data_IF_305561794638
#
_entry.id   IF_305561794638
#
_cell.length_a   1.000
_cell.length_b   1.000
_cell.length_c   1.000
_cell.angle_alpha   90.00
_cell.angle_beta   90.00
_cell.angle_gamma   90.00
#
_symmetry.space_group_name_H-M   'P 1'
#
loop_
_entity.id
_entity.type
_entity.pdbx_description
1 polymer ?
#
# COMPACT_ATOMS: atom_id res chain seq x y z
N UNK A 1 24.99 8.81 7.33
CA UNK A 1 24.96 7.22 6.85
C UNK A 1 23.30 7.25 7.05
N UNK A 2 22.85 6.52 5.34
CA UNK A 2 21.92 6.24 5.86
C UNK A 2 21.32 4.77 7.40
N UNK A 3 20.60 4.81 7.98
CA UNK A 3 20.17 4.19 8.69
C UNK A 3 19.84 2.47 8.52
N UNK A 4 20.78 1.61 8.22
CA UNK A 4 19.79 -0.07 7.72
C UNK A 4 19.25 -0.23 9.21
N UNK A 5 17.58 -0.90 8.90
CA UNK A 5 17.34 -1.35 9.95
C UNK A 5 16.83 -2.73 9.87
N UNK A 6 16.97 -3.28 11.46
CA UNK A 6 17.08 -4.66 10.85
C UNK A 6 15.69 -5.57 10.56
N UNK A 7 14.47 -4.78 10.50
CA UNK A 7 13.26 -4.81 9.38
C UNK A 7 12.54 -3.56 9.41
N UNK A 8 12.00 -3.49 8.41
CA UNK A 8 10.85 -2.77 7.91
C UNK A 8 9.75 -2.97 7.78
N UNK A 9 8.85 -2.70 8.39
CA UNK A 9 7.20 -3.40 8.12
C UNK A 9 6.59 -2.29 7.83
N UNK A 10 6.28 -2.59 6.41
CA UNK A 10 5.25 -2.11 5.60
C UNK A 10 3.32 -2.05 5.96
N UNK A 11 2.73 -1.07 6.16
CA UNK A 11 1.84 -1.02 6.51
C UNK A 11 0.95 -0.60 8.34
N UNK A 12 0.46 0.48 7.96
CA UNK A 12 -0.11 0.58 9.47
C UNK A 12 -1.37 0.13 10.17
N UNK A 13 -1.94 -0.99 9.59
CA UNK A 13 -2.69 -1.85 10.44
C UNK A 13 -2.27 -2.86 11.51
N UNK A 14 -3.71 -3.56 11.99
CA UNK A 14 -3.06 -4.20 12.85
C UNK A 14 -2.01 -5.44 12.97
N UNK A 15 -2.15 -5.82 11.81
CA UNK A 15 -0.47 -6.78 11.34
C UNK A 15 1.18 -5.85 11.47
N UNK A 16 0.78 -5.12 11.09
CA UNK A 16 1.78 -4.01 10.79
C UNK A 16 1.98 -3.50 12.49
N UNK A 17 1.31 -3.13 13.06
CA UNK A 17 1.53 -3.09 14.55
C UNK A 17 1.85 -4.09 15.52
N UNK A 18 1.39 -5.03 15.45
CA UNK A 18 1.65 -6.73 16.19
C UNK A 18 3.34 -6.80 15.45
N UNK A 19 3.38 -6.64 14.18
CA UNK A 19 5.09 -7.22 14.13
C UNK A 19 5.71 -6.13 14.57
N UNK A 20 5.69 -4.96 14.32
CA UNK A 20 6.38 -3.73 14.76
C UNK A 20 6.39 -4.03 16.35
N UNK A 21 5.50 -3.66 17.01
CA UNK A 21 5.57 -4.59 18.58
C UNK A 21 6.03 -5.34 19.07
N UNK A 22 6.02 -6.41 18.25
CA UNK A 22 6.65 -8.25 18.38
C UNK A 22 8.60 -8.02 18.11
N UNK A 23 9.01 -6.93 17.08
CA UNK A 23 10.50 -7.10 16.75
C UNK A 23 10.92 -5.86 18.08
N UNK A 24 10.32 -5.32 18.73
CA UNK A 24 10.87 -4.25 19.42
C UNK A 24 10.57 -5.51 20.50
N UNK A 25 10.03 -6.04 21.18
CA UNK A 25 10.30 -6.77 22.30
C UNK A 25 11.22 -8.17 22.08
N UNK A 26 11.62 -8.11 20.54
CA UNK A 26 12.77 -9.07 20.42
C UNK A 26 14.01 -7.99 20.04
N UNK A 27 14.21 -6.55 20.73
CA UNK A 27 15.23 -5.88 20.43
C UNK A 27 15.66 -5.51 19.02
N UNK A 28 14.99 -5.63 18.07
CA UNK A 28 15.14 -5.38 16.93
C UNK A 28 14.78 -4.05 16.44
N UNK A 29 15.91 -3.35 15.74
CA UNK A 29 15.73 -2.13 15.22
C UNK A 29 14.79 -2.48 13.71
N UNK A 30 13.57 -2.16 13.97
CA UNK A 30 12.51 -1.61 13.14
C UNK A 30 12.07 0.22 12.82
N UNK A 31 11.75 -0.10 11.96
CA UNK A 31 11.08 1.24 11.40
C UNK A 31 9.55 0.66 10.50
N UNK A 32 8.55 1.43 11.36
CA UNK A 32 6.93 0.95 10.85
C UNK A 32 6.30 1.80 10.47
N UNK A 33 6.34 1.57 8.99
CA UNK A 33 6.33 2.80 7.63
C UNK A 33 4.32 2.29 7.54
N UNK A 34 3.75 3.55 6.99
CA UNK A 34 2.51 3.80 6.88
C UNK A 34 2.13 4.69 6.41
N UNK A 35 0.67 4.66 5.83
CA UNK A 35 -0.07 6.43 5.93
C UNK A 35 -0.49 6.80 6.98
N UNK A 36 -1.46 5.75 7.64
CA UNK A 36 -1.65 6.33 9.20
C UNK A 36 -1.53 5.10 9.64
N UNK A 37 -1.66 5.46 11.41
CA UNK A 37 -1.69 3.94 12.13
C UNK A 37 -3.16 3.54 12.70
N UNK A 38 -3.60 2.43 12.25
CA UNK A 38 -4.62 1.16 12.87
C UNK A 38 -5.85 2.48 11.54
N UNK A 39 -5.54 2.63 10.40
CA UNK A 39 -6.07 3.45 10.05
C UNK A 39 -7.80 3.01 9.10
N UNK A 40 -8.12 3.99 8.24
CA UNK A 40 -9.80 3.55 7.98
C UNK A 40 -10.52 2.68 8.06
N UNK A 41 -10.32 1.34 7.80
CA UNK A 41 -10.92 -0.25 8.22
C UNK A 41 -11.02 -0.28 9.21
N UNK A 42 -10.35 0.28 10.28
CA UNK A 42 -10.25 0.03 11.63
C UNK A 42 -11.33 0.79 12.02
N UNK A 43 -10.99 1.94 12.67
CA UNK A 43 -11.98 2.91 12.37
C UNK A 43 -13.30 3.15 12.30
N UNK A 44 -13.73 2.41 11.04
CA UNK A 44 -15.09 2.89 10.40
C UNK A 44 -15.55 1.81 10.80
N UNK A 45 -15.34 0.45 11.66
CA UNK A 45 -15.94 -0.42 11.77
C UNK A 45 -17.05 -0.14 12.89
N UNK A 46 -18.15 -0.31 12.65
CA UNK A 46 -19.26 -0.05 13.40
C UNK A 46 -18.98 -0.86 15.28
N UNK A 47 -19.01 -2.07 15.15
CA UNK A 47 -18.74 -2.94 15.97
C UNK A 47 -17.67 -4.04 15.54
N UNK A 48 -17.34 -3.98 16.83
CA UNK A 48 -16.02 -5.31 16.99
C UNK A 48 -16.20 -6.18 18.54
N UNK A 49 -16.39 -7.46 17.72
CA UNK A 49 -17.02 -8.44 18.81
C UNK A 49 -16.19 -9.58 19.01
N UNK A 50 -15.13 -10.09 17.46
CA UNK A 50 -14.53 -11.12 17.31
C UNK A 50 -12.76 -10.76 16.99
N UNK A 51 -12.99 -9.75 18.66
CA UNK A 51 -11.36 -9.79 18.77
C UNK A 51 -11.35 -10.22 20.20
N UNK A 52 -10.92 -11.04 21.11
CA UNK A 52 -11.00 -11.54 21.94
C UNK A 52 -10.80 -10.11 23.06
N UNK A 53 -11.43 -10.13 24.14
CA UNK A 53 -11.24 -8.77 25.26
C UNK A 53 -11.52 -7.51 24.82
N UNK A 54 -11.74 -7.05 23.34
CA UNK A 54 -12.35 -6.03 23.10
C UNK A 54 -14.07 -6.11 22.37
N UNK A 55 -14.47 -5.61 23.50
CA UNK A 55 -16.09 -5.61 22.86
C UNK A 55 -16.14 -3.85 22.55
N UNK A 56 -16.90 -3.45 21.69
CA UNK A 56 -16.91 -1.60 21.32
C UNK A 56 -16.87 -1.57 19.66
N UNK A 57 -16.50 -0.16 18.66
CA UNK A 57 -16.95 0.15 17.82
C UNK A 57 -15.35 0.56 17.21
N UNK A 58 -14.92 0.75 16.28
CA UNK A 58 -13.84 0.73 15.85
C UNK A 58 -12.84 2.05 16.36
N UNK A 59 -13.53 3.22 16.75
CA UNK A 59 -13.06 3.98 17.46
C UNK A 59 -12.07 3.64 18.42
N UNK A 60 -13.17 3.33 19.23
CA UNK A 60 -12.56 2.77 20.56
C UNK A 60 -11.39 1.88 20.58
N UNK A 61 -11.77 0.87 19.14
CA UNK A 61 -10.19 -0.43 19.24
C UNK A 61 -9.24 0.74 19.28
N UNK A 62 -8.92 1.64 17.93
CA UNK A 62 -7.99 2.02 17.45
C UNK A 62 -7.24 3.28 18.67
N UNK A 63 -8.11 3.77 19.55
CA UNK A 63 -7.80 4.31 20.85
C UNK A 63 -6.52 3.29 22.05
N UNK A 64 -7.54 2.47 21.65
CA UNK A 64 -6.64 1.18 22.34
C UNK A 64 -5.21 0.47 22.20
N UNK A 65 -5.54 0.78 20.79
CA UNK A 65 -4.32 0.34 20.19
C UNK A 65 -3.58 1.79 20.43
N UNK A 66 -3.88 2.77 20.26
CA UNK A 66 -2.83 3.81 20.27
C UNK A 66 -2.54 4.02 21.62
N UNK A 67 -3.25 3.57 22.42
CA UNK A 67 -2.51 3.73 24.29
C UNK A 67 -1.75 2.99 24.24
N UNK A 68 -1.77 1.94 23.51
CA UNK A 68 -0.68 0.44 23.81
C UNK A 68 0.38 1.29 23.02
N UNK A 69 0.11 1.73 21.99
CA UNK A 69 1.36 2.21 21.16
C UNK A 69 1.97 3.30 21.90
N UNK A 70 1.53 3.53 22.38
CA UNK A 70 2.43 5.03 22.91
C UNK A 70 2.91 4.31 24.15
N UNK A 71 2.23 3.44 25.18
CA UNK A 71 2.83 2.96 26.59
C UNK A 71 4.04 2.00 26.33
N UNK A 72 4.36 1.42 25.07
CA UNK A 72 5.13 0.36 24.59
C UNK A 72 6.09 1.30 24.19
N UNK A 73 6.43 2.33 22.98
CA UNK A 73 6.66 3.19 22.65
C UNK A 73 7.27 2.94 21.05
N UNK A 74 6.41 2.15 20.73
CA UNK A 74 6.73 1.53 19.21
C UNK A 74 6.38 2.90 18.61
N UNK A 75 6.95 3.47 17.73
CA UNK A 75 7.19 4.76 16.90
C UNK A 75 6.63 4.43 15.45
N UNK A 76 5.77 5.35 15.06
CA UNK A 76 5.21 4.93 13.60
C UNK A 76 5.56 6.31 12.79
N UNK A 77 5.99 5.57 11.29
CA UNK A 77 6.37 6.45 10.70
C UNK A 77 5.66 6.64 9.26
N UNK A 78 5.32 8.05 9.28
CA UNK A 78 4.18 8.26 8.37
C UNK A 78 4.98 8.39 6.79
N UNK A 79 4.57 7.24 5.84
CA UNK A 79 4.84 7.44 4.60
C UNK A 79 4.19 6.42 3.83
N UNK A 80 3.56 6.80 2.64
CA UNK A 80 3.03 5.64 1.31
C UNK A 80 4.47 4.88 1.27
N UNK A 81 4.46 3.64 1.10
CA UNK A 81 5.43 2.46 0.16
C UNK A 81 5.15 2.75 -1.03
N UNK A 82 5.87 3.46 -2.23
CA UNK A 82 5.46 2.78 -3.70
C UNK A 82 6.23 2.03 -4.29
N UNK A 83 7.49 1.50 -3.41
CA UNK A 83 7.87 0.36 -4.02
C UNK A 83 8.68 -0.37 -2.74
N UNK A 84 9.31 -1.69 -3.08
CA UNK A 84 10.10 -2.43 -2.10
C UNK A 84 10.78 -3.22 -3.01
N UNK A 85 11.92 -3.23 -3.19
CA UNK A 85 13.16 -3.80 -4.14
C UNK A 85 14.01 -4.61 -2.96
N UNK A 86 13.88 -5.88 -3.74
CA UNK A 86 14.99 -7.05 -3.15
C UNK A 86 16.21 -6.52 -3.05
N UNK A 87 16.89 -6.91 -2.22
CA UNK A 87 18.85 -6.21 -2.29
C UNK A 87 19.29 -6.87 -0.87
N UNK A 88 20.27 -6.54 -0.94
CA UNK A 88 20.83 -7.03 0.53
C UNK A 88 21.48 -5.50 0.97
N UNK A 89 21.02 -4.55 1.74
CA UNK A 89 19.57 -4.92 2.01
C UNK A 89 18.58 -4.71 1.07
N UNK A 90 17.40 -4.61 1.81
CA UNK A 90 16.05 -4.69 0.78
C UNK A 90 15.81 -2.44 0.86
N UNK A 91 15.46 -2.08 -0.37
CA UNK A 91 15.30 -0.80 -0.20
C UNK A 91 13.78 -0.25 -0.37
N UNK A 92 13.29 0.05 0.54
CA UNK A 92 11.26 0.85 0.27
C UNK A 92 11.41 2.49 -0.30
N UNK A 93 10.87 2.62 -1.43
CA UNK A 93 10.92 3.58 -1.77
C UNK A 93 9.46 4.71 -0.58
N UNK A 94 9.50 5.87 -0.02
CA UNK A 94 8.20 6.23 -0.01
C UNK A 94 8.09 7.84 -0.63
N UNK A 95 7.70 8.18 -1.29
CA UNK A 95 8.03 9.64 -1.92
C UNK A 95 9.38 9.64 -2.20
N UNK A 96 9.59 10.82 -1.82
CA UNK A 96 11.61 11.09 -2.59
C UNK A 96 12.24 10.84 -0.75
N UNK A 97 11.36 9.51 -0.19
CA UNK A 97 12.58 9.10 0.74
C UNK A 97 12.45 7.75 0.82
N UNK A 98 14.24 6.99 1.08
CA UNK A 98 14.52 5.59 0.87
C UNK A 98 15.12 4.95 2.30
N UNK A 99 14.81 4.23 2.58
CA UNK A 99 14.44 3.23 3.50
C UNK A 99 15.27 1.57 3.26
N UNK A 100 16.47 1.53 4.03
CA UNK A 100 16.96 0.54 4.09
C UNK A 100 17.05 -0.76 4.98
N UNK A 101 15.86 -2.25 4.86
CA UNK A 101 15.99 -2.97 5.93
C UNK A 101 16.25 -4.67 5.87
N UNK A 102 17.03 -5.06 6.44
CA UNK A 102 17.93 -6.75 5.84
C UNK A 102 16.61 -7.29 5.98
N UNK A 103 15.66 -7.11 6.17
CA UNK A 103 14.30 -7.89 5.75
C UNK A 103 13.06 -6.85 5.69
N UNK A 104 12.32 -7.68 5.24
CA UNK A 104 10.90 -6.61 4.96
C UNK A 104 9.70 -7.66 5.39
N UNK A 105 8.54 -6.95 6.15
CA UNK A 105 7.39 -7.34 6.43
C UNK A 105 6.30 -6.38 5.82
N UNK A 106 5.89 -7.11 4.75
CA UNK A 106 4.72 -6.60 3.92
C UNK A 106 3.24 -6.44 4.46
N UNK A 107 2.54 -5.58 5.51
CA UNK A 107 1.58 -5.24 5.87
C UNK A 107 0.10 -4.76 5.55
N UNK A 108 0.08 -4.15 4.15
CA UNK A 108 -0.46 -3.53 3.61
C UNK A 108 -2.17 -3.64 3.27
N UNK A 109 -2.55 -4.63 3.74
CA UNK A 109 -3.74 -5.07 3.77
C UNK A 109 -3.99 -5.24 2.09
N UNK A 110 -5.63 -4.96 2.37
CA UNK A 110 -6.27 -5.11 0.52
C UNK A 110 -6.38 -4.17 0.07
N UNK A 111 -6.56 -3.31 -0.97
CA UNK A 111 -7.58 -1.86 -1.01
C UNK A 111 -8.50 -2.43 -2.34
N UNK A 112 -9.25 -2.56 -2.07
CA UNK A 112 -10.64 -2.87 -3.19
C UNK A 112 -11.61 -1.57 -3.39
N UNK A 113 -11.40 -0.59 -2.53
CA UNK A 113 -12.05 0.66 -3.10
C UNK A 113 -11.32 1.10 -4.59
N UNK A 114 -12.61 1.84 -5.66
CA UNK A 114 -11.76 2.18 -6.63
C UNK A 114 -11.82 1.24 -7.85
N UNK A 115 -11.12 -0.22 -7.54
CA UNK A 115 -10.67 -1.17 -8.18
C UNK A 115 -11.53 -0.94 -10.09
N UNK A 116 -10.76 -0.96 -11.53
CA UNK A 116 -11.24 -0.81 -12.28
C UNK A 116 -11.22 -2.32 -13.22
N UNK A 117 -11.57 -2.52 -14.08
CA UNK A 117 -11.31 -3.73 -14.81
C UNK A 117 -10.13 -3.59 -15.86
N UNK A 118 -9.32 -4.35 -15.71
CA UNK A 118 -7.61 -4.03 -16.81
C UNK A 118 -6.88 -3.55 -15.86
N UNK A 119 -6.89 -2.66 -14.90
CA UNK A 119 -5.97 -1.90 -14.27
C UNK A 119 -4.95 -2.85 -13.67
N UNK A 120 -5.05 -4.38 -13.31
CA UNK A 120 -4.19 -5.19 -13.46
C UNK A 120 -2.77 -5.63 -14.50
N UNK A 121 -3.38 -5.60 -15.30
CA UNK A 121 -3.25 -6.24 -16.73
C UNK A 121 -1.99 -5.52 -17.08
N UNK A 122 -2.23 -3.91 -16.87
CA UNK A 122 -1.78 -2.94 -17.77
C UNK A 122 -0.69 -2.37 -16.26
N UNK A 123 0.04 -3.01 -15.44
CA UNK A 123 0.95 -2.22 -14.35
C UNK A 123 2.10 -2.60 -14.91
N UNK A 124 3.40 -1.49 -15.04
CA UNK A 124 4.28 -1.30 -15.89
C UNK A 124 4.16 -1.05 -17.14
N UNK A 125 2.81 -1.29 -17.84
CA UNK A 125 2.55 -1.10 -19.11
C UNK A 125 1.65 -0.23 -19.27
N UNK A 126 1.64 1.04 -18.72
CA UNK A 126 0.52 2.39 -18.89
C UNK A 126 -0.15 2.61 -17.85
N UNK A 127 -0.32 1.79 -16.60
CA UNK A 127 -0.61 1.50 -15.11
C UNK A 127 0.30 2.02 -14.48
N UNK A 128 0.16 2.57 -13.85
CA UNK A 128 0.60 3.23 -12.54
C UNK A 128 0.15 3.41 -11.13
N UNK A 129 1.13 3.34 -9.99
CA UNK A 129 0.54 3.35 -8.26
C UNK A 129 1.12 4.41 -7.95
N UNK A 130 2.61 5.14 -8.47
CA UNK A 130 3.18 5.94 -7.85
C UNK A 130 3.45 7.86 -8.68
N UNK A 131 2.47 8.75 -8.71
CA UNK A 131 3.08 9.85 -9.64
C UNK A 131 4.09 9.86 -9.67
N UNK A 132 4.74 10.34 -8.11
CA UNK A 132 6.61 10.79 -7.96
C UNK A 132 7.17 9.99 -9.11
N UNK A 133 6.81 8.77 -8.86
CA UNK A 133 7.93 7.46 -9.82
C UNK A 133 7.96 7.67 -11.25
N UNK A 134 6.67 7.51 -11.81
CA UNK A 134 6.57 7.31 -12.98
C UNK A 134 6.08 8.70 -13.97
N UNK A 135 5.47 9.73 -13.26
CA UNK A 135 4.53 10.98 -14.25
C UNK A 135 5.91 11.38 -14.89
N UNK A 136 7.31 11.65 -14.65
CA UNK A 136 7.83 12.40 -15.64
C UNK A 136 8.11 11.53 -16.76
N UNK A 137 7.78 10.25 -17.02
CA UNK A 137 7.43 9.57 -18.15
C UNK A 137 6.23 9.40 -19.19
N UNK A 138 5.31 10.71 -18.44
CA UNK A 138 4.29 10.63 -19.22
C UNK A 138 4.59 12.51 -19.60
N UNK A 139 5.76 12.67 -19.74
CA UNK A 139 6.15 14.08 -20.41
C UNK A 139 4.92 15.09 -21.61
N UNK A 140 4.39 15.36 -21.49
CA UNK A 140 3.41 16.12 -22.48
C UNK A 140 2.26 14.85 -23.15
N UNK A 141 2.09 14.10 -22.54
CA UNK A 141 0.93 13.06 -22.89
C UNK A 141 -0.31 13.44 -22.38
N UNK A 142 -1.44 13.08 -23.08
CA UNK A 142 -2.57 12.69 -22.28
C UNK A 142 -2.95 11.78 -21.11
N UNK A 143 -2.91 11.81 -19.62
CA UNK A 143 -3.10 10.70 -19.04
C UNK A 143 -4.54 10.59 -18.09
N UNK A 144 -4.74 9.39 -17.52
CA UNK A 144 -5.56 9.99 -16.54
C UNK A 144 -5.13 9.29 -15.09
N UNK A 145 -5.83 10.21 -13.98
CA UNK A 145 -5.84 9.73 -12.83
C UNK A 145 -6.82 9.70 -11.99
N UNK A 146 -7.09 8.27 -11.49
CA UNK A 146 -8.11 7.81 -10.96
C UNK A 146 -7.69 7.56 -9.44
N UNK A 147 -8.72 9.05 -8.45
CA UNK A 147 -8.46 9.86 -7.60
C UNK A 147 -9.13 8.92 -6.46
N UNK A 148 -8.94 8.03 -5.33
CA UNK A 148 -9.15 7.27 -4.27
C UNK A 148 -9.78 8.44 -3.43
N UNK A 149 -9.42 8.72 -2.91
CA UNK A 149 -9.52 10.47 -1.87
C UNK A 149 -8.67 11.48 -2.22
N UNK A 150 -9.52 12.66 -1.48
CA UNK A 150 -8.70 14.04 -1.46
C UNK A 150 -7.12 14.65 -1.27
N UNK A 151 -6.77 13.12 -0.21
CA UNK A 151 -5.42 13.65 0.15
C UNK A 151 -4.68 13.30 -0.75
N UNK A 152 -5.06 12.51 -2.22
CA UNK A 152 -4.07 12.48 -3.44
C UNK A 152 -4.19 13.51 -4.31
N UNK A 153 -4.75 14.59 -3.52
CA UNK A 153 -5.18 15.67 -4.76
C UNK A 153 -3.80 16.55 -5.18
N UNK A 154 -2.68 16.45 -3.59
CA UNK A 154 -1.49 17.08 -4.52
C UNK A 154 -0.56 15.97 -5.71
N UNK A 155 -0.88 14.94 -5.49
CA UNK A 155 -0.37 13.86 -6.78
C UNK A 155 -0.84 14.26 -8.20
N UNK A 156 -1.83 14.38 -8.20
CA UNK A 156 -2.58 14.94 -9.58
C UNK A 156 -1.86 16.62 -9.66
N UNK A 157 -1.46 17.35 -9.06
CA UNK A 157 -1.04 18.79 -9.55
C UNK A 157 0.44 17.98 -9.92
N UNK A 158 1.01 17.39 -9.14
CA UNK A 158 2.29 16.97 -9.50
C UNK A 158 2.03 16.20 -10.97
N UNK A 159 1.64 15.33 -11.24
CA UNK A 159 1.34 14.82 -12.63
C UNK A 159 1.08 15.87 -14.07
N UNK A 160 0.21 16.57 -13.63
CA UNK A 160 -0.33 18.09 -14.32
C UNK A 160 0.94 19.48 -14.45
N UNK A 161 1.78 18.77 -13.70
CA UNK A 161 3.45 19.61 -13.68
C UNK A 161 4.04 18.61 -15.70
N UNK A 162 3.86 17.99 -15.69
CA UNK A 162 4.79 16.81 -16.75
C UNK A 162 3.87 16.54 -18.17
N UNK A 163 2.56 16.05 -17.65
CA UNK A 163 1.42 16.07 -18.51
C UNK A 163 1.41 16.74 -19.39
N UNK A 164 0.44 16.84 -20.38
CA UNK A 164 -0.42 17.77 -21.59
C UNK A 164 -2.18 17.89 -20.59
N UNK A 165 -1.92 16.68 -20.13
CA UNK A 165 -3.61 17.06 -19.44
C UNK A 165 -3.71 15.42 -18.77
N UNK A 166 -4.01 16.19 -17.83
CA UNK A 166 -4.84 15.45 -16.92
C UNK A 166 -6.03 14.92 -16.51
N UNK A 167 -6.66 13.71 -16.93
CA UNK A 167 -7.85 13.56 -16.51
C UNK A 167 -8.71 12.93 -15.37
N UNK A 168 -8.17 13.76 -14.38
CA UNK A 168 -8.76 13.15 -12.82
C UNK A 168 -10.29 12.84 -12.87
N UNK A 169 -10.18 11.45 -12.41
CA UNK A 169 -11.42 10.84 -12.13
C UNK A 169 -11.68 10.84 -10.68
N UNK A 170 -12.20 11.51 -10.31
CA UNK A 170 -12.19 11.59 -8.60
C UNK A 170 -13.76 10.86 -8.00
N UNK A 171 -12.92 9.93 -7.17
CA UNK A 171 -14.10 9.25 -6.35
C UNK A 171 -14.26 9.99 -5.05
N UNK A 172 -14.47 10.77 -4.53
CA UNK A 172 -14.62 11.91 -3.64
C UNK A 172 -15.37 12.88 -3.89
N UNK A 173 -16.39 13.51 -3.16
CA UNK A 173 -17.28 14.89 -3.86
C UNK A 173 -16.17 16.53 -3.65
N UNK A 174 -16.21 16.99 -4.24
CA UNK A 174 -16.39 18.55 -4.40
C UNK A 174 -14.62 18.55 -4.75
N UNK A 175 -14.31 18.02 -5.75
CA UNK A 175 -12.73 17.48 -5.97
C UNK A 175 -12.79 18.90 -7.10
N UNK A 176 -11.68 19.89 -6.43
CA UNK A 176 -10.87 21.05 -7.48
C UNK A 176 -9.48 21.04 -7.42
N UNK A 177 -8.78 21.48 -8.65
CA UNK A 177 -7.56 21.68 -8.76
C UNK A 177 -6.96 22.51 -9.37
N UNK A 178 -5.50 23.26 -8.46
CA UNK A 178 -5.31 24.29 -9.53
C UNK A 178 -4.72 24.42 -10.84
N UNK A 179 -4.31 23.84 -11.05
CA UNK A 179 -3.66 23.13 -12.13
C UNK A 179 -4.65 23.70 -13.41
N UNK A 180 -4.37 24.61 -14.51
CA UNK A 180 -5.67 24.13 -15.29
C UNK A 180 -5.65 23.41 -16.67
N UNK A 181 -4.99 22.67 -16.73
CA UNK A 181 -5.00 22.06 -17.58
C UNK A 181 -4.97 19.81 -17.18
N UNK A 182 -6.12 20.23 -15.64
CA UNK A 182 -6.59 19.08 -15.09
C UNK A 182 -8.12 19.07 -15.38
N UNK A 183 -8.91 18.07 -16.12
CA UNK A 183 -10.01 17.98 -16.41
C UNK A 183 -11.10 16.99 -15.17
N UNK A 184 -11.76 17.53 -14.33
CA UNK A 184 -12.27 16.77 -13.53
C UNK A 184 -13.93 16.01 -14.16
N UNK A 185 -13.68 14.69 -13.44
CA UNK A 185 -14.30 13.68 -13.87
C UNK A 185 -15.36 13.01 -12.49
N UNK A 186 -16.67 13.52 -12.26
CA UNK A 186 -17.35 12.67 -11.47
C UNK A 186 -18.02 11.48 -11.50
N UNK A 187 -17.30 10.85 -12.25
CA UNK A 187 -17.60 9.47 -12.04
C UNK A 187 -16.71 8.04 -12.09
N UNK A 188 -17.13 6.93 -12.41
CA UNK A 188 -15.52 5.59 -11.85
C UNK A 188 -15.23 5.52 -13.21
N UNK A 189 -14.29 5.53 -13.99
CA UNK A 189 -13.68 4.38 -15.36
C UNK A 189 -14.22 2.99 -14.70
N UNK A 190 -14.60 2.22 -16.21
CA UNK A 190 -15.34 0.70 -16.17
C UNK A 190 -13.96 0.06 -16.49
N UNK A 191 -13.00 0.14 -17.62
CA UNK A 191 -11.97 -0.05 -17.67
C UNK A 191 -10.95 0.09 -18.33
N UNK A 192 -9.36 -0.19 -17.97
CA UNK A 192 -8.56 0.54 -19.07
C UNK A 192 -8.27 -0.79 -19.95
N UNK A 193 -8.14 -0.18 -21.09
CA UNK A 193 -7.86 -1.01 -22.52
C UNK A 193 -6.55 -0.63 -23.27
N UNK A 194 -6.31 -1.30 -23.69
CA UNK A 194 -5.36 -1.24 -25.23
C UNK A 194 -4.21 -2.96 -25.54
N UNK A 195 -3.64 -2.47 -26.50
CA UNK A 195 -2.86 -3.36 -26.71
C UNK A 195 -2.02 -4.23 -25.81
N UNK A 196 -0.38 -3.80 -26.26
CA UNK A 196 0.69 -4.58 -25.60
C UNK A 196 0.70 -2.81 -24.21
N UNK A 197 -0.07 -1.98 -24.43
CA UNK A 197 -0.02 -0.60 -22.67
C UNK A 197 -1.02 -0.17 -23.53
N UNK A 198 -1.42 0.62 -22.13
CA UNK A 198 -2.60 1.13 -22.04
C UNK A 198 -2.75 2.09 -23.30
N UNK A 199 -3.87 2.20 -23.93
CA UNK A 199 -4.33 3.28 -24.74
C UNK A 199 -5.70 4.14 -24.84
N UNK A 200 -6.17 3.64 -23.92
CA UNK A 200 -7.85 4.46 -23.19
C UNK A 200 -8.01 3.79 -22.00
N UNK A 201 -9.38 4.41 -22.11
CA UNK A 201 -9.85 4.24 -20.55
C UNK A 201 -11.72 3.97 -21.08
N UNK A 202 -12.52 3.11 -20.61
CA UNK A 202 -13.45 2.84 -21.14
C UNK A 202 -14.43 3.47 -19.72
N UNK A 203 -15.67 4.21 -20.53
CA UNK A 203 -16.58 4.81 -19.37
C UNK A 203 -17.91 4.93 -19.80
N UNK A 204 -18.74 5.10 -19.15
CA UNK A 204 -19.99 4.81 -18.85
C UNK A 204 -21.07 4.97 -20.69
N UNK A 205 -20.20 5.78 -20.91
CA UNK A 205 -20.92 6.62 -22.03
C UNK A 205 -19.13 7.28 -23.08
N UNK A 206 -18.91 6.22 -24.07
CA UNK A 206 -17.83 6.47 -24.82
C UNK A 206 -16.21 5.94 -24.09
N UNK A 207 -15.17 6.21 -24.73
CA UNK A 207 -13.60 5.96 -24.31
C UNK A 207 -13.19 6.85 -23.97
N UNK A 208 -12.03 7.22 -23.31
CA UNK A 208 -11.21 8.52 -23.22
C UNK A 208 -9.83 7.59 -23.99
N UNK A 209 -9.17 8.01 -25.01
CA UNK A 209 -7.66 7.83 -25.26
C UNK A 209 -6.72 8.15 -24.43
N UNK A 210 -6.21 7.78 -24.11
CA UNK A 210 -5.16 7.90 -22.43
C UNK A 210 -3.61 7.03 -22.87
N UNK A 211 -2.54 7.88 -22.60
CA UNK A 211 -1.08 7.37 -22.58
C UNK A 211 -0.62 6.42 -21.56
N UNK A 212 -1.64 6.44 -20.26
CA UNK A 212 -1.32 6.20 -18.75
C UNK A 212 -2.31 6.45 -17.95
N UNK A 213 -2.27 5.89 -17.37
CA UNK A 213 -3.29 5.59 -16.10
C UNK A 213 -3.01 5.40 -14.55
N UNK A 214 -3.01 6.41 -13.47
CA UNK A 214 -2.52 6.42 -12.31
C UNK A 214 -3.47 6.07 -11.57
N UNK A 215 -3.24 5.07 -9.99
CA UNK A 215 -4.14 4.47 -9.44
C UNK A 215 -3.81 5.30 -8.19
N UNK A 216 -4.08 6.75 -7.72
CA UNK A 216 -3.87 7.10 -6.59
C UNK A 216 -5.03 6.81 -5.59
N UNK A 217 -4.19 5.46 -5.01
CA UNK A 217 -4.74 5.02 -3.66
C UNK A 217 -3.99 4.58 -2.66
N UNK A 218 -4.48 4.33 -1.56
CA UNK A 218 -2.80 3.57 0.07
C UNK A 218 -2.29 2.88 -0.30
N UNK A 219 -2.69 2.26 -1.25
CA UNK A 219 -1.73 0.50 -1.56
C UNK A 219 -1.69 0.24 -2.85
N UNK A 220 -0.17 0.44 -3.40
CA UNK A 220 -0.05 -0.34 -4.64
C UNK A 220 -0.93 -2.16 -4.40
N UNK A 221 -1.16 -2.48 -5.36
CA UNK A 221 -1.18 -4.41 -5.50
C UNK A 221 0.38 -4.64 -4.95
N UNK A 222 0.33 -5.80 -4.25
CA UNK A 222 1.25 -6.43 -3.50
C UNK A 222 2.57 -6.64 -4.45
N UNK A 223 2.02 -7.12 -5.77
CA UNK A 223 3.14 -7.75 -7.34
C UNK A 223 3.43 -6.22 -7.84
N UNK A 224 2.66 -5.24 -7.52
CA UNK A 224 3.18 -3.70 -8.54
C UNK A 224 4.04 -3.32 -7.27
N UNK A 225 3.65 -3.54 -5.87
CA UNK A 225 4.93 -2.84 -4.95
C UNK A 225 6.60 -3.49 -4.93
N UNK A 226 6.31 -4.84 -5.00
CA UNK A 226 7.42 -5.74 -4.85
C UNK A 226 7.51 -6.56 -6.48
N UNK A 227 8.80 -6.91 -6.97
CA UNK A 227 9.00 -7.05 -8.20
C UNK A 227 9.26 -8.94 -8.03
N UNK A 228 8.88 -9.34 -8.96
CA UNK A 228 8.75 -11.25 -8.74
C UNK A 228 8.25 -11.73 -7.79
N UNK A 229 7.13 -10.61 -6.89
CA UNK A 229 6.26 -11.25 -5.78
C UNK A 229 5.35 -12.21 -6.07
N UNK A 230 5.13 -13.87 -5.77
CA UNK A 230 4.37 -14.50 -6.52
C UNK A 230 2.93 -14.07 -5.31
N UNK A 231 2.08 -14.34 -6.29
CA UNK A 231 0.62 -13.84 -5.66
C UNK A 231 -0.30 -15.51 -6.02
N UNK A 232 -1.37 -15.32 -5.77
CA UNK A 232 -2.78 -16.40 -5.89
C UNK A 232 -4.03 -15.50 -5.61
N UNK A 233 -4.52 -15.08 -7.10
CA UNK A 233 -5.19 -13.52 -7.07
C UNK A 233 -4.45 -12.41 -6.57
N UNK A 234 -5.37 -11.77 -5.44
CA UNK A 234 -4.74 -10.58 -4.94
C UNK A 234 -3.85 -10.99 -3.78
N UNK A 235 -3.82 -11.93 -3.72
CA UNK A 235 -3.48 -12.53 -1.66
C UNK A 235 -2.16 -13.00 -2.34
N UNK A 236 -0.70 -12.26 -1.80
CA UNK A 236 0.22 -12.65 -1.61
C UNK A 236 0.32 -14.27 -1.00
N UNK A 237 0.91 -15.13 -1.30
CA UNK A 237 1.53 -16.28 -1.91
C UNK A 237 2.32 -16.60 -0.34
N UNK A 238 2.20 -17.03 0.85
CA UNK A 238 2.74 -17.09 1.96
C UNK A 238 2.80 -18.73 2.49
N UNK A 239 3.96 -18.99 2.80
CA UNK A 239 4.04 -20.54 3.75
C UNK A 239 3.64 -20.09 5.44
N UNK A 240 3.73 -21.03 6.76
CA UNK A 240 2.92 -20.88 7.35
C UNK A 240 4.05 -20.26 8.47
N UNK A 241 4.58 -19.89 8.13
CA UNK A 241 5.94 -18.84 8.62
C UNK A 241 5.22 -17.51 7.88
N UNK A 242 4.95 -17.07 7.46
CA UNK A 242 4.45 -15.72 6.76
C UNK A 242 5.58 -15.28 6.10
N UNK A 243 6.45 -16.66 5.06
CA UNK A 243 7.68 -16.69 4.47
C UNK A 243 7.22 -16.40 3.34
N UNK A 244 7.66 -15.38 2.12
CA UNK A 244 6.82 -15.52 -0.01
C UNK A 244 8.05 -16.09 -0.34
N UNK A 245 8.06 -15.86 -1.27
CA UNK A 245 9.04 -16.77 -2.78
C UNK A 245 10.38 -16.26 -2.65
N UNK A 246 10.24 -15.05 -2.07
CA UNK A 246 11.75 -13.76 -1.67
C UNK A 246 12.42 -14.21 -0.57
N UNK A 247 13.38 -14.51 -0.30
CA UNK A 247 14.13 -14.21 1.24
C UNK A 247 14.33 -13.07 1.94
N UNK A 248 13.77 -13.17 2.98
CA UNK A 248 13.81 -12.30 4.08
C UNK A 248 13.09 -10.81 3.97
N UNK A 249 11.53 -11.22 2.66
CA UNK A 249 10.45 -11.22 2.62
C UNK A 249 9.59 -11.74 2.80
N UNK A 250 8.66 -11.02 4.19
CA UNK A 250 7.55 -11.94 4.87
C UNK A 250 6.06 -10.98 4.12
N UNK A 251 4.82 -11.67 4.55
CA UNK A 251 3.90 -11.32 4.41
C UNK A 251 2.45 -10.98 5.27
N UNK A 252 1.53 -10.58 6.08
CA UNK A 252 0.84 -10.71 7.41
C UNK A 252 -0.32 -9.55 7.10
N UNK A 253 -1.22 -10.47 7.63
CA UNK A 253 -2.79 -9.94 7.40
C UNK A 253 -3.29 -10.09 5.94
N UNK A 254 -4.43 -8.65 6.29
CA UNK A 254 -5.01 -9.21 4.90
C UNK A 254 -5.24 -9.16 3.52
N UNK A 255 -3.52 -8.94 3.24
CA UNK A 255 -2.84 -8.85 2.19
C UNK A 255 -1.79 -10.60 1.95
N UNK A 256 -2.39 -11.31 2.81
CA UNK A 256 -2.46 -12.93 2.47
C UNK A 256 -3.29 -13.41 1.96
N UNK A 257 -4.40 -12.80 2.15
CA UNK A 257 -5.48 -13.35 2.15
C UNK A 257 -6.73 -13.71 3.03
N UNK A 258 -7.97 -14.07 2.43
CA UNK A 258 -8.95 -14.64 3.28
C UNK A 258 -8.35 -15.63 4.44
N UNK A 259 -9.68 -15.33 5.49
CA UNK A 259 -10.23 -14.45 6.31
C UNK A 259 -10.32 -13.24 6.55
N UNK A 260 -10.60 -12.03 6.20
CA UNK A 260 -10.56 -10.19 6.68
C UNK A 260 -10.50 -10.07 8.04
N UNK A 261 -9.94 -10.53 9.16
CA UNK A 261 -10.45 -10.70 10.72
C UNK A 261 -9.04 -10.05 11.23
N UNK A 262 -9.70 -8.71 12.06
CA UNK A 262 -8.50 -8.22 13.33
C UNK A 262 -7.47 -9.48 13.91
N UNK A 263 -7.79 -10.61 14.18
CA UNK A 263 -7.65 -11.71 14.98
C UNK A 263 -6.13 -12.52 13.99
N UNK A 264 -6.94 -12.67 12.87
CA UNK A 264 -5.94 -13.43 12.30
C UNK A 264 -4.86 -12.33 11.83
N UNK A 265 -4.83 -11.26 11.59
CA UNK A 265 -3.98 -10.46 11.04
C UNK A 265 -2.97 -10.19 12.27
N UNK A 266 -3.61 -9.76 12.99
CA UNK A 266 -2.40 -9.42 14.70
C UNK A 266 -1.80 -10.93 14.53
N UNK A 267 -2.08 -12.44 14.68
CA UNK A 267 -1.95 -13.52 14.69
C UNK A 267 -0.59 -13.17 13.65
N UNK A 268 -0.78 -13.20 12.49
CA UNK A 268 0.32 -13.10 10.87
C UNK A 268 1.23 -12.25 11.49
N UNK A 269 0.84 -11.04 11.75
CA UNK A 269 1.81 -9.83 12.19
C UNK A 269 2.95 -10.36 13.38
N UNK A 270 2.22 -11.45 14.64
CA UNK A 270 3.18 -11.57 15.19
C UNK A 270 4.31 -13.13 14.66
N UNK A 271 3.85 -13.25 13.92
CA UNK A 271 4.00 -14.72 13.21
C UNK A 271 5.23 -14.39 12.28
N UNK A 272 4.80 -13.43 11.39
CA UNK A 272 6.49 -12.83 10.36
C UNK A 272 7.31 -11.93 11.06
N UNK A 273 6.82 -11.45 12.49
CA UNK A 273 8.24 -10.77 12.89
C UNK A 273 8.93 -11.92 13.87
N UNK A 274 8.67 -12.95 14.42
CA UNK A 274 9.56 -13.76 14.19
C UNK A 274 10.06 -14.63 13.22
N UNK A 275 9.32 -15.20 12.53
CA UNK A 275 10.12 -15.53 10.90
C UNK A 275 11.16 -14.57 10.74
N UNK A 276 10.70 -13.42 10.65
CA UNK A 276 12.09 -12.15 10.29
C UNK A 276 13.06 -12.30 11.34
N UNK A 277 12.98 -12.30 12.43
CA UNK A 277 13.88 -12.62 13.39
C UNK A 277 14.54 -13.43 13.51
N UNK A 278 14.42 -14.55 13.35
CA UNK A 278 14.82 -15.97 12.45
C UNK A 278 16.01 -15.45 11.57
N UNK A 279 15.38 -15.46 10.05
CA UNK A 279 16.25 -14.81 9.23
C UNK A 279 17.09 -14.02 9.69
N UNK A 280 17.11 -12.98 10.11
CA UNK A 280 18.39 -12.17 10.59
C UNK A 280 19.09 -13.04 11.99
N UNK A 281 19.05 -13.98 12.31
CA UNK A 281 20.01 -14.62 12.60
C UNK A 281 20.35 -15.90 12.32
N UNK A 282 20.21 -16.17 11.32
CA UNK A 282 20.51 -17.30 9.88
C UNK A 282 19.99 -18.58 10.51
N UNK A 283 19.01 -18.58 11.09
CA UNK A 283 18.34 -20.04 11.53
C UNK A 283 17.58 -20.50 10.25
N UNK A 284 17.32 -19.38 9.20
CA UNK A 284 16.92 -20.12 7.86
C UNK A 284 17.78 -20.46 7.39
N UNK A 285 18.43 -21.94 7.29
CA UNK A 285 18.50 -23.03 6.19
C UNK A 285 18.11 -24.00 6.19
#
# INVERSE_FOLDING_TARGET
>A
MQTIYDVIVVGGGIAGYTAALTLKSLRRNCLWLGTEPFGEKLTKAEYVRNFPTLVGDGKLFAARLSEQMAHEGVVFTKGRADGIYAGDPFTVTAGSELYQGRAVILATGVETAGAVRGERDFVGRGVSYCAVCDGALYKGKTIAAVVGAEKFAEEVEYLAGFAETVHAFCLYPNAAFKAENVVVHAEKPLAVAGGLRVEKLILKEGELAVSGVFFLKNSAPPAALVGGLETEGDAVKVARDCSTNIAGLFAAGDVTGRPYQYAKAAGEGLVAAYSAHAYLGGAAK
#
